data_IF_371144472358
#
_entry.id   IF_371144472358
#
_cell.length_a   1.000
_cell.length_b   1.000
_cell.length_c   1.000
_cell.angle_alpha   90.00
_cell.angle_beta   90.00
_cell.angle_gamma   90.00
#
_symmetry.space_group_name_H-M   'P 1'
#
loop_
_entity.id
_entity.type
_entity.pdbx_description
1 polymer ?
#
# COMPACT_ATOMS: atom_id res chain seq x y z
N UNK A 1 -6.06 -7.21 -6.25
CA UNK A 1 -5.01 -6.85 -6.80
C UNK A 1 -4.34 -5.51 -6.47
N UNK A 2 -2.81 -5.73 -6.40
CA UNK A 2 -2.53 -5.23 -5.81
C UNK A 2 -2.33 -3.30 -7.06
N UNK A 3 -2.34 -3.66 -8.07
CA UNK A 3 -2.98 -2.08 -8.76
C UNK A 3 -4.03 -1.27 -7.71
N UNK A 4 -4.68 -2.00 -7.46
CA UNK A 4 -5.90 -0.90 -6.85
C UNK A 4 -5.56 -0.75 -5.36
N UNK A 5 -4.67 -1.15 -4.80
CA UNK A 5 -3.71 -0.76 -3.46
C UNK A 5 -3.34 0.77 -3.65
N UNK A 6 -2.15 0.32 -4.70
CA UNK A 6 -1.83 1.61 -5.23
C UNK A 6 -2.87 2.88 -5.61
N UNK A 7 -3.75 2.56 -6.44
CA UNK A 7 -4.54 3.80 -7.04
C UNK A 7 -5.28 4.37 -5.62
N UNK A 8 -5.71 3.38 -4.12
CA UNK A 8 -6.14 4.02 -3.62
C UNK A 8 -5.36 4.75 -2.65
N UNK A 9 -3.90 4.26 -2.27
CA UNK A 9 -2.91 4.85 -1.61
C UNK A 9 -2.18 6.30 -2.47
N UNK A 10 -2.44 6.03 -3.79
CA UNK A 10 -2.23 7.39 -4.55
C UNK A 10 -2.72 8.79 -4.15
N UNK A 11 -4.35 7.72 -4.66
CA UNK A 11 -5.55 9.33 -4.13
C UNK A 11 -5.76 9.52 -2.85
N UNK A 12 -5.16 8.97 -1.92
CA UNK A 12 -5.15 9.06 -0.62
C UNK A 12 -3.86 10.37 -0.44
N UNK A 13 -2.92 9.73 -1.35
CA UNK A 13 -1.28 10.88 -0.97
C UNK A 13 -1.88 11.94 -1.79
N UNK A 14 -2.76 12.05 -3.14
CA UNK A 14 -2.99 13.69 -3.74
C UNK A 14 -3.87 14.40 -2.65
N UNK A 15 -4.36 13.68 -1.79
CA UNK A 15 -5.76 14.66 -1.27
C UNK A 15 -4.53 15.75 -0.44
N UNK A 16 -2.87 15.19 0.04
CA UNK A 16 -2.51 16.11 0.82
C UNK A 16 -1.61 17.07 -0.36
N UNK A 17 -1.70 18.35 0.14
CA UNK A 17 -1.33 19.38 -0.57
C UNK A 17 0.34 19.52 -0.49
N UNK A 18 0.18 18.68 -0.45
CA UNK A 18 2.30 18.11 -0.79
C UNK A 18 3.02 17.94 -2.22
N UNK A 19 4.04 18.86 -2.39
CA UNK A 19 4.86 18.09 -3.61
C UNK A 19 4.74 16.91 -4.01
N UNK A 20 4.72 16.84 -5.24
CA UNK A 20 5.07 15.29 -5.87
C UNK A 20 5.92 14.23 -5.16
N UNK A 21 6.94 14.29 -4.92
CA UNK A 21 7.72 13.62 -4.11
C UNK A 21 7.32 12.86 -2.54
N UNK A 22 7.01 14.33 -2.07
CA UNK A 22 6.08 13.68 -0.46
C UNK A 22 5.12 12.83 -0.84
N UNK A 23 4.41 13.21 -1.93
CA UNK A 23 3.10 12.54 -2.44
C UNK A 23 3.60 10.61 -2.41
N UNK A 24 4.32 11.11 -3.31
CA UNK A 24 5.25 9.77 -3.82
C UNK A 24 5.16 8.22 -2.51
N UNK A 25 6.13 9.06 -1.89
CA UNK A 25 6.65 8.45 0.00
C UNK A 25 5.30 8.47 0.95
N UNK A 26 4.54 9.00 0.78
CA UNK A 26 3.39 9.39 1.67
C UNK A 26 2.18 8.16 1.45
N UNK A 27 2.43 7.69 -0.06
CA UNK A 27 1.50 6.46 -1.16
C UNK A 27 2.36 5.25 -0.47
N UNK A 28 3.39 5.39 -1.06
CA UNK A 28 4.95 4.23 -0.22
C UNK A 28 4.48 3.55 0.90
N UNK A 29 4.87 4.73 1.90
CA UNK A 29 4.58 3.96 3.62
C UNK A 29 3.02 3.85 3.55
N UNK A 30 2.22 4.39 2.96
CA UNK A 30 1.08 3.57 3.30
C UNK A 30 0.86 2.15 2.74
N UNK A 31 1.25 2.18 1.88
CA UNK A 31 1.34 0.60 0.78
C UNK A 31 2.20 -0.44 1.94
N UNK A 32 3.62 -0.27 2.21
CA UNK A 32 3.55 -0.64 3.45
C UNK A 32 3.21 -1.16 4.59
N UNK A 33 2.25 0.08 5.39
CA UNK A 33 1.55 -0.45 6.48
C UNK A 33 0.58 -1.45 5.94
N UNK A 34 -0.08 -1.68 4.86
CA UNK A 34 -1.12 -2.42 4.44
C UNK A 34 -0.37 -3.56 4.49
N UNK A 35 0.55 -3.83 3.56
CA UNK A 35 1.68 -5.38 3.64
C UNK A 35 1.81 -5.70 4.70
N UNK A 36 2.22 -4.65 5.76
CA UNK A 36 2.05 -5.14 7.49
C UNK A 36 1.19 -5.79 8.04
N UNK A 37 -0.32 -5.69 7.69
CA UNK A 37 -1.44 -6.21 7.92
C UNK A 37 -1.59 -7.07 6.93
N UNK A 38 -0.98 -7.54 5.73
CA UNK A 38 -1.46 -8.70 4.86
C UNK A 38 -0.86 -9.85 5.42
N UNK A 39 0.54 -9.47 5.83
CA UNK A 39 1.37 -10.32 6.34
C UNK A 39 0.84 -11.80 7.67
N UNK A 40 0.29 -11.43 8.23
CA UNK A 40 -0.22 -12.39 9.30
C UNK A 40 -1.19 -13.47 8.75
N UNK A 41 -2.24 -12.91 8.31
CA UNK A 41 -3.29 -13.22 7.36
C UNK A 41 -2.75 -13.70 6.09
N UNK A 42 -2.16 -13.75 5.45
CA UNK A 42 -1.50 -14.40 4.32
C UNK A 42 -0.45 -16.09 5.20
N UNK A 43 0.19 -16.03 6.27
CA UNK A 43 1.22 -16.91 7.42
C UNK A 43 0.06 -17.67 7.83
N UNK A 44 -1.15 -17.35 8.25
CA UNK A 44 -2.48 -18.02 9.02
C UNK A 44 -3.05 -18.52 8.44
N UNK A 45 -3.46 -18.22 6.76
CA UNK A 45 -3.83 -18.99 5.61
C UNK A 45 -2.95 -20.00 4.96
N UNK A 46 -2.03 -20.36 5.22
CA UNK A 46 -0.50 -20.87 4.68
C UNK A 46 -0.60 -20.81 3.15
N UNK A 47 -1.01 -19.03 2.53
CA UNK A 47 -0.32 -18.46 1.17
C UNK A 47 0.93 -18.48 0.77
N UNK A 48 1.78 -17.83 2.22
CA UNK A 48 3.45 -18.61 1.83
C UNK A 48 3.79 -18.52 3.26
N UNK A 49 4.78 -19.10 3.34
CA UNK A 49 6.06 -18.75 4.53
C UNK A 49 7.19 -18.38 4.19
N UNK A 50 7.72 -17.77 5.84
CA UNK A 50 9.10 -17.11 5.61
C UNK A 50 9.95 -18.39 6.61
N UNK A 51 11.08 -18.15 5.99
CA UNK A 51 12.23 -19.28 7.04
C UNK A 51 12.50 -18.97 7.65
N UNK A 52 12.08 -17.42 8.42
CA UNK A 52 12.21 -17.56 10.09
C UNK A 52 10.70 -16.83 10.72
N UNK A 53 10.94 -17.23 11.95
CA UNK A 53 9.87 -16.54 12.90
C UNK A 53 9.52 -15.58 12.75
N UNK A 54 10.00 -14.00 11.64
CA UNK A 54 9.64 -13.00 11.50
C UNK A 54 9.73 -12.64 10.24
N UNK A 55 8.67 -11.75 9.64
CA UNK A 55 9.02 -10.99 8.29
C UNK A 55 10.18 -10.57 8.09
N UNK A 56 10.75 -10.85 7.16
CA UNK A 56 12.27 -9.97 6.53
C UNK A 56 12.19 -8.60 6.61
N UNK A 57 12.70 -7.86 6.86
CA UNK A 57 12.54 -6.46 6.83
C UNK A 57 12.56 -6.13 4.92
N UNK A 58 13.78 -6.79 4.59
CA UNK A 58 14.05 -6.75 3.33
C UNK A 58 12.87 -6.87 2.43
N UNK A 59 11.39 -7.45 3.04
CA UNK A 59 10.16 -7.49 2.41
C UNK A 59 9.63 -6.12 2.39
N UNK A 60 9.28 -5.55 3.39
CA UNK A 60 8.80 -4.26 3.44
C UNK A 60 9.77 -3.26 2.75
N UNK A 61 11.00 -3.50 2.26
CA UNK A 61 11.92 -2.52 2.10
C UNK A 61 11.50 -2.72 -0.10
N UNK A 62 11.36 -4.00 -0.24
CA UNK A 62 11.34 -4.48 -1.35
C UNK A 62 9.45 -3.82 -2.08
N UNK A 63 8.86 -3.85 -1.09
CA UNK A 63 7.39 -3.06 -1.25
C UNK A 63 7.61 -1.63 -1.31
N UNK A 64 8.22 -1.47 -0.39
CA UNK A 64 8.64 0.23 -0.52
C UNK A 64 8.73 1.14 -2.03
N UNK A 65 10.18 0.22 -2.28
CA UNK A 65 10.65 0.40 -3.89
C UNK A 65 9.68 0.17 -4.76
N UNK A 66 9.06 -0.75 -4.55
CA UNK A 66 8.20 -1.11 -5.40
C UNK A 66 6.87 -0.19 -5.48
N UNK A 67 6.12 -0.11 -4.33
CA UNK A 67 5.12 1.28 -4.61
C UNK A 67 5.64 2.50 -4.89
N UNK A 68 7.03 2.86 -4.64
CA UNK A 68 8.21 4.25 -5.21
C UNK A 68 7.45 4.11 -6.89
N UNK A 69 7.91 3.10 -7.33
CA UNK A 69 7.99 3.25 -8.91
C UNK A 69 6.57 3.08 -9.42
N UNK A 70 5.66 2.65 -8.80
CA UNK A 70 4.00 2.28 -9.41
C UNK A 70 3.57 3.53 -8.85
N UNK A 71 3.68 4.39 -8.10
CA UNK A 71 2.88 5.37 -7.33
C UNK A 71 3.77 6.55 -8.38
N UNK A 72 5.09 6.79 -9.02
CA UNK A 72 5.71 7.83 -9.78
C UNK A 72 4.72 7.41 -11.13
N UNK A 73 4.63 6.30 -11.04
CA UNK A 73 3.70 6.02 -12.61
C UNK A 73 2.77 6.27 -12.27
N UNK A 74 1.89 6.34 -11.36
CA UNK A 74 0.59 6.75 -11.11
C UNK A 74 0.25 8.25 -11.26
N UNK A 75 1.32 9.48 -10.43
CA UNK A 75 1.29 10.44 -10.32
C UNK A 75 1.22 11.20 -11.79
N UNK A 76 2.33 10.23 -12.93
CA UNK A 76 2.51 10.80 -14.40
C UNK A 76 0.97 10.19 -15.09
N UNK A 77 0.45 9.51 -14.76
CA UNK A 77 -0.34 9.03 -16.12
C UNK A 77 -1.55 10.00 -15.52
N UNK A 78 -2.46 10.15 -17.10
CA UNK A 78 -3.54 11.34 -17.02
C UNK A 78 -4.86 10.70 -16.91
N UNK A 79 -5.14 10.90 -15.62
CA UNK A 79 -6.52 10.50 -15.27
C UNK A 79 -6.96 11.29 -13.59
N UNK A 80 -8.30 11.25 -13.38
CA UNK A 80 -8.83 11.94 -12.61
C UNK A 80 -8.46 10.98 -11.32
N UNK A 81 -7.16 11.66 -10.43
CA UNK A 81 -6.85 11.26 -9.44
C UNK A 81 -8.23 11.32 -7.38
N UNK A 82 -8.92 11.45 -7.97
CA UNK A 82 -10.17 11.94 -7.21
C UNK A 82 -11.22 11.04 -6.88
N UNK A 83 -10.74 10.30 -5.82
CA UNK A 83 -11.69 9.39 -5.53
C UNK A 83 -12.44 9.42 -4.23
N UNK A 84 -13.43 9.52 -3.71
CA UNK A 84 -13.81 9.81 -2.55
C UNK A 84 -14.44 8.45 -1.68
N UNK A 85 -14.11 7.28 -2.47
CA UNK A 85 -14.05 5.64 -1.44
C UNK A 85 -12.77 5.85 -1.49
N UNK A 86 -11.78 6.32 -1.66
CA UNK A 86 -10.39 5.52 -1.25
C UNK A 86 -10.47 5.63 0.10
N UNK A 87 -10.47 6.51 0.66
CA UNK A 87 -10.30 6.31 2.85
C UNK A 87 -10.45 5.19 3.14
N UNK A 88 -12.41 5.13 3.05
CA UNK A 88 -12.74 4.10 3.54
C UNK A 88 -12.69 2.43 3.11
N UNK A 89 -12.54 2.63 1.59
CA UNK A 89 -11.88 1.36 1.15
C UNK A 89 -10.60 0.61 1.94
N UNK A 90 -9.56 1.87 2.14
CA UNK A 90 -8.00 1.19 2.98
C UNK A 90 -8.49 0.84 4.17
N UNK A 91 -9.50 2.05 4.69
CA UNK A 91 -9.49 1.54 6.25
C UNK A 91 -10.62 0.13 5.84
N UNK A 92 -11.58 -0.28 5.25
CA UNK A 92 -12.03 -1.51 5.73
C UNK A 92 -10.88 -2.69 5.00
N UNK A 93 -10.09 -2.52 4.09
CA UNK A 93 -9.03 -3.20 3.92
C UNK A 93 -7.73 -3.53 5.36
N UNK A 94 -7.12 -2.67 6.17
CA UNK A 94 -7.07 -2.66 7.03
C UNK A 94 -7.77 -3.81 8.13
N UNK A 95 -8.78 -3.12 8.52
CA UNK A 95 -9.64 -3.81 9.55
C UNK A 95 -10.07 -5.32 9.37
N UNK A 96 -10.75 -5.79 7.78
CA UNK A 96 -10.46 -6.78 7.05
C UNK A 96 -9.47 -7.83 7.51
N UNK A 97 -8.19 -7.11 7.09
CA UNK A 97 -6.64 -8.01 7.61
C UNK A 97 -6.22 -7.85 9.04
N UNK A 98 -6.49 -6.79 9.58
CA UNK A 98 -6.10 -6.74 11.49
C UNK A 98 -7.15 -7.76 12.66
N UNK A 99 -8.34 -7.99 11.88
CA UNK A 99 -9.69 -8.57 12.41
C UNK A 99 -9.76 -9.93 11.91
N UNK A 100 -8.84 -11.08 11.44
CA UNK A 100 -9.08 -11.91 10.84
C UNK A 100 -10.18 -12.79 11.46
#
# INVERSE_FOLDING_TARGET
NWLTLVCITGTIAHLSRRPLYQKIILGALLMVIMDFFIEPVAIRHDFWAWNHPYVPLQNYLGWFFTSVLLLYFFFRADFSKVNKIAIPLYIIQILFFYCP
#
